data_IF_055010489345
#
_entry.id   IF_055010489345
#
_cell.length_a   1.000
_cell.length_b   1.000
_cell.length_c   1.000
_cell.angle_alpha   90.00
_cell.angle_beta   90.00
_cell.angle_gamma   90.00
#
_symmetry.space_group_name_H-M   'P 1'
#
loop_
_entity.id
_entity.type
_entity.pdbx_description
1 polymer ?
#
# COMPACT_ATOMS: atom_id res chain seq x y z
N UNK A 1 -9.30 2.78 -10.03
CA UNK A 1 -7.60 2.62 -10.29
C UNK A 1 -7.85 2.04 -8.51
N UNK A 2 -6.98 1.01 -8.33
CA UNK A 2 -6.64 0.69 -6.23
C UNK A 2 -4.98 0.51 -6.36
N UNK A 3 -5.37 0.64 -5.28
CA UNK A 3 -3.49 0.02 -4.55
C UNK A 3 -3.84 -0.91 -3.75
N UNK A 4 -2.59 -1.86 -4.12
CA UNK A 4 -2.50 -2.75 -2.89
C UNK A 4 -1.11 -3.22 -2.81
N UNK A 5 -1.04 -3.61 -1.06
CA UNK A 5 0.17 -3.89 -0.29
C UNK A 5 0.42 -5.53 -0.44
N UNK A 6 1.78 -5.82 -0.43
CA UNK A 6 1.82 -6.92 -0.37
C UNK A 6 2.93 -6.81 0.50
N UNK A 7 2.32 -7.71 1.80
CA UNK A 7 2.77 -7.72 2.98
C UNK A 7 3.39 -8.81 3.46
N UNK A 8 4.21 -9.48 3.46
CA UNK A 8 5.03 -10.75 3.60
C UNK A 8 3.90 -11.82 2.67
N UNK A 9 4.00 -11.59 1.82
CA UNK A 9 3.43 -12.26 0.79
C UNK A 9 1.84 -12.34 0.67
N UNK A 10 1.60 -11.96 1.80
CA UNK A 10 0.00 -11.07 1.92
C UNK A 10 -0.51 -10.13 0.64
N UNK A 11 -1.23 -10.35 0.47
CA UNK A 11 -2.69 -9.09 -0.63
C UNK A 11 -3.38 -8.36 0.28
N UNK A 12 -3.23 -7.17 0.02
CA UNK A 12 -3.63 -6.10 1.36
C UNK A 12 -4.66 -5.38 0.45
N UNK A 13 -5.61 -5.09 0.28
CA UNK A 13 -6.43 -3.77 -0.78
C UNK A 13 -6.88 -2.89 0.22
N UNK A 14 -5.77 -1.47 -0.61
CA UNK A 14 -6.44 -0.44 0.65
C UNK A 14 -8.16 -0.04 0.24
N UNK A 15 -8.73 0.52 0.88
CA UNK A 15 -9.51 1.53 0.41
C UNK A 15 -9.99 2.83 -0.42
N UNK A 16 -9.05 3.37 -0.74
CA UNK A 16 -8.83 4.48 -1.79
C UNK A 16 -9.14 4.08 -2.78
N UNK A 17 -9.98 5.28 -3.81
CA UNK A 17 -10.46 4.79 -4.64
C UNK A 17 -9.84 5.06 -5.99
N UNK A 18 -7.86 5.54 -5.73
CA UNK A 18 -7.56 5.95 -7.19
C UNK A 18 -6.22 5.47 -6.40
N UNK A 19 -5.22 5.43 -7.47
CA UNK A 19 -3.67 5.06 -7.58
C UNK A 19 -2.95 5.87 -6.46
N UNK A 20 -2.33 5.22 -5.34
CA UNK A 20 -1.51 6.03 -4.55
C UNK A 20 -0.34 6.31 -5.26
N UNK A 21 0.24 7.87 -5.73
CA UNK A 21 1.48 8.09 -5.37
C UNK A 21 2.19 7.41 -4.79
N UNK A 22 3.65 7.38 -5.15
CA UNK A 22 5.05 6.69 -4.35
C UNK A 22 4.62 7.80 -2.53
N UNK A 23 5.45 8.93 -3.22
CA UNK A 23 5.53 10.24 -2.67
C UNK A 23 4.58 9.91 -1.55
N UNK A 24 3.25 9.98 -1.57
CA UNK A 24 2.50 9.92 -0.48
C UNK A 24 2.07 8.55 0.50
N UNK A 25 2.23 7.89 -0.29
CA UNK A 25 2.65 6.50 0.35
C UNK A 25 3.51 6.34 1.29
N UNK A 26 5.18 7.23 0.61
CA UNK A 26 6.10 7.68 2.08
C UNK A 26 5.63 8.45 3.03
N UNK A 27 4.62 9.47 2.94
CA UNK A 27 4.43 10.64 3.57
C UNK A 27 3.37 9.98 4.70
N UNK A 28 2.61 8.71 4.46
CA UNK A 28 1.58 8.70 5.14
C UNK A 28 1.88 7.57 6.25
N UNK A 29 1.61 7.75 7.73
CA UNK A 29 1.68 7.47 9.20
C UNK A 29 0.79 6.03 8.71
N UNK A 30 -0.18 6.03 8.41
CA UNK A 30 -0.96 4.56 8.12
C UNK A 30 -2.22 4.77 6.72
N UNK A 31 -2.44 3.70 6.84
CA UNK A 31 -2.97 2.66 5.48
C UNK A 31 -4.69 2.09 6.20
N UNK A 32 -5.90 2.50 5.27
CA UNK A 32 -6.86 1.73 6.06
C UNK A 32 -7.16 0.85 4.42
N UNK A 33 -7.10 -0.27 4.95
CA UNK A 33 -7.63 -1.68 3.61
C UNK A 33 -9.27 -1.09 3.69
N UNK A 34 -9.34 -2.24 2.41
CA UNK A 34 -11.42 -2.15 1.95
C UNK A 34 -11.86 -2.86 3.11
N UNK A 35 -11.38 -4.08 4.24
CA UNK A 35 -11.94 -4.42 5.19
C UNK A 35 -12.61 -3.85 6.65
N UNK A 36 -11.61 -2.64 6.91
CA UNK A 36 -11.75 -1.88 7.80
C UNK A 36 -10.39 -1.52 8.53
N UNK A 37 -9.59 -2.88 8.30
CA UNK A 37 -8.08 -3.02 9.40
C UNK A 37 -7.41 -1.69 8.94
N UNK A 38 -6.88 -1.34 9.53
CA UNK A 38 -5.91 0.20 9.66
C UNK A 38 -4.28 -1.01 9.80
N UNK A 39 -3.36 0.06 9.14
CA UNK A 39 -2.10 -0.67 8.88
C UNK A 39 -1.69 0.75 9.25
N UNK A 40 -0.63 0.57 10.41
CA UNK A 40 0.13 1.33 10.95
C UNK A 40 1.58 1.43 10.62
N UNK A 41 2.10 2.53 10.26
CA UNK A 41 3.74 2.03 9.30
C UNK A 41 4.56 1.98 10.78
N UNK A 42 5.23 0.71 10.82
CA UNK A 42 6.17 0.92 11.67
C UNK A 42 7.74 1.46 11.58
N UNK A 43 8.72 1.51 11.97
CA UNK A 43 10.00 1.94 12.05
C UNK A 43 11.07 1.49 10.96
N UNK A 44 10.05 -0.03 10.49
CA UNK A 44 10.88 -1.09 9.27
C UNK A 44 9.97 -0.49 8.27
N UNK A 45 9.23 0.16 7.68
CA UNK A 45 8.06 -0.17 6.79
C UNK A 45 8.98 0.73 5.57
N UNK A 46 9.35 0.05 4.52
CA UNK A 46 10.25 0.29 3.05
C UNK A 46 9.47 -0.61 2.11
N UNK A 47 9.33 -0.02 0.95
CA UNK A 47 9.33 -0.01 -0.25
C UNK A 47 10.08 -0.78 -1.23
N UNK A 48 9.83 -2.41 -1.29
CA UNK A 48 11.36 -3.41 -1.74
C UNK A 48 10.66 -3.22 -3.09
N UNK A 49 9.22 -3.35 -4.04
CA UNK A 49 9.27 -3.20 -5.35
C UNK A 49 7.94 -2.33 -5.41
N UNK A 50 7.90 -1.70 -6.66
CA UNK A 50 6.32 -1.12 -7.29
C UNK A 50 6.27 -1.83 -8.36
N UNK A 51 5.14 -1.97 -8.41
CA UNK A 51 4.62 -2.50 -10.18
C UNK A 51 3.05 -1.76 -10.25
N UNK A 52 3.54 -0.86 -11.41
CA UNK A 52 2.32 -0.18 -11.67
C UNK A 52 1.62 -1.13 -13.00
N UNK A 53 0.53 -1.56 -12.75
CA UNK A 53 -0.44 -2.18 -13.83
C UNK A 53 -1.82 -1.15 -14.23
N UNK A 54 -2.16 -0.95 -15.48
CA UNK A 54 -3.51 -0.29 -16.06
C UNK A 54 -4.21 0.04 -15.17
N UNK A 55 -4.50 -0.70 -14.42
CA UNK A 55 -5.88 -0.64 -13.17
C UNK A 55 -5.56 -0.47 -12.05
N UNK A 56 -4.46 -0.87 -11.44
CA UNK A 56 -3.84 -1.33 -9.99
C UNK A 56 -2.18 -0.61 -9.90
N UNK A 57 -1.89 -0.20 -8.82
CA UNK A 57 -0.64 -0.13 -8.37
C UNK A 57 -0.36 -0.72 -6.84
N UNK A 58 0.25 -1.84 -7.11
CA UNK A 58 0.98 -2.52 -6.26
C UNK A 58 2.23 -2.09 -5.30
N UNK A 59 2.25 -1.95 -4.19
CA UNK A 59 3.50 -2.08 -3.56
C UNK A 59 3.71 -3.35 -2.11
N UNK A 60 5.07 -3.82 -2.77
CA UNK A 60 5.87 -4.40 -2.01
C UNK A 60 6.04 -3.78 -0.91
N UNK A 61 5.65 -3.81 0.39
CA UNK A 61 6.35 -2.71 1.72
C UNK A 61 6.71 -4.21 2.85
N UNK A 62 7.75 -4.22 3.62
CA UNK A 62 7.64 -4.33 4.41
C UNK A 62 7.15 -3.27 5.26
N UNK A 63 6.41 -3.28 6.69
CA UNK A 63 5.60 -3.04 7.64
C UNK A 63 6.02 -2.79 8.98
#
# INVERSE_FOLDING_TARGET
>A
MKTVFIIKGKKNLLKYERKMPEKEVIKMKSFVTKNGIKLTKTSKFKIKKIIDKDTERIFEIDL
#
